data_IF_680808125979
#
_entry.id   IF_680808125979
#
_cell.length_a   1.000
_cell.length_b   1.000
_cell.length_c   1.000
_cell.angle_alpha   90.00
_cell.angle_beta   90.00
_cell.angle_gamma   90.00
#
_symmetry.space_group_name_H-M   'P 1'
#
loop_
_entity.id
_entity.type
_entity.pdbx_description
1 polymer ?
#
# COMPACT_ATOMS: atom_id res chain seq x y z
N UNK A 1 17.86 4.11 -13.50
CA UNK A 1 16.94 4.56 -12.03
C UNK A 1 15.76 4.38 -11.95
N UNK A 2 15.12 3.75 -11.06
CA UNK A 2 13.37 3.64 -10.66
C UNK A 2 13.11 5.17 -10.20
N UNK A 3 12.23 5.52 -10.18
CA UNK A 3 11.88 6.84 -9.73
C UNK A 3 10.45 6.40 -9.23
N UNK A 4 10.54 5.67 -8.28
CA UNK A 4 9.34 5.23 -7.41
C UNK A 4 8.41 6.56 -6.76
N UNK A 5 7.03 6.41 -7.35
CA UNK A 5 5.93 7.71 -6.88
C UNK A 5 5.00 7.11 -6.15
N UNK A 6 4.78 5.86 -6.40
CA UNK A 6 3.48 5.45 -5.80
C UNK A 6 4.09 4.08 -4.89
N UNK A 7 3.43 3.87 -3.95
CA UNK A 7 3.19 3.22 -2.89
C UNK A 7 1.52 2.36 -3.08
N UNK A 8 1.73 0.92 -3.15
CA UNK A 8 0.66 0.12 -2.92
C UNK A 8 0.17 0.02 -1.65
N UNK A 9 -1.33 0.47 -1.36
CA UNK A 9 -1.09 -0.65 -0.17
C UNK A 9 -1.77 -1.98 0.26
N UNK A 10 -2.02 -2.74 1.36
CA UNK A 10 -2.46 -4.30 0.66
C UNK A 10 -3.45 -4.23 0.25
N UNK A 11 -4.84 -3.69 0.44
CA UNK A 11 -6.24 -4.05 -0.72
C UNK A 11 -5.41 -3.96 -2.33
N UNK A 12 -5.14 -2.81 -2.36
CA UNK A 12 -4.84 -2.42 -3.72
C UNK A 12 -3.50 -3.58 -4.75
N UNK A 13 -2.61 -3.84 -3.40
CA UNK A 13 -1.51 -5.34 -3.86
C UNK A 13 -2.47 -6.27 -4.28
N UNK A 14 -3.53 -6.47 -3.10
CA UNK A 14 -4.51 -7.84 -2.97
C UNK A 14 -5.29 -7.62 -4.54
N UNK A 15 -5.79 -6.75 -5.21
CA UNK A 15 -5.95 -6.24 -6.02
C UNK A 15 -5.62 -6.92 -7.96
N UNK A 16 -4.60 -6.66 -7.69
CA UNK A 16 -3.34 -6.91 -8.52
C UNK A 16 -3.03 -8.09 -8.54
N UNK A 17 -2.57 -8.84 -7.53
CA UNK A 17 -2.28 -10.26 -7.37
C UNK A 17 -3.64 -10.86 -7.61
N UNK A 18 -4.88 -10.98 -7.35
CA UNK A 18 -6.23 -11.65 -7.79
C UNK A 18 -6.81 -11.77 -9.14
N UNK A 19 -6.62 -10.08 -9.38
CA UNK A 19 -7.18 -9.74 -10.56
C UNK A 19 -9.03 -9.07 -10.69
N UNK A 20 -9.24 -8.97 -9.44
CA UNK A 20 -10.64 -8.62 -9.37
C UNK A 20 -11.04 -7.26 -9.89
N UNK A 21 -9.95 -6.44 -9.83
CA UNK A 21 -9.90 -4.90 -10.52
C UNK A 21 -8.86 -4.80 -11.57
N UNK A 22 -9.63 -5.33 -13.04
CA UNK A 22 -8.24 -4.73 -13.84
C UNK A 22 -8.30 -3.62 -13.94
N UNK A 23 -8.80 -3.00 -14.13
CA UNK A 23 -8.10 -1.53 -14.08
C UNK A 23 -7.05 -1.27 -13.19
N UNK A 24 -7.44 -1.51 -12.36
CA UNK A 24 -5.88 -1.67 -11.42
C UNK A 24 -4.71 -2.16 -11.48
N UNK A 25 -4.57 -3.26 -12.49
CA UNK A 25 -3.68 -4.06 -13.25
C UNK A 25 -3.28 -3.47 -14.40
N UNK A 26 -4.18 -2.44 -15.07
CA UNK A 26 -4.13 -1.86 -16.22
C UNK A 26 -2.78 -0.51 -15.74
N UNK A 27 -3.78 0.32 -14.77
CA UNK A 27 -2.94 1.62 -14.03
C UNK A 27 -1.18 0.63 -13.37
N UNK A 28 -1.10 0.00 -13.30
CA UNK A 28 0.17 -0.76 -12.33
C UNK A 28 0.84 -0.97 -13.75
N UNK A 29 0.17 -1.27 -14.88
CA UNK A 29 1.15 -1.88 -16.13
C UNK A 29 1.48 -0.44 -16.72
N UNK A 30 0.71 0.88 -16.49
CA UNK A 30 1.14 2.06 -17.46
C UNK A 30 2.27 2.71 -16.62
N UNK A 31 2.25 2.65 -14.99
CA UNK A 31 3.09 2.78 -14.03
C UNK A 31 4.36 1.98 -13.24
N UNK A 32 4.43 1.09 -14.40
CA UNK A 32 5.11 -0.45 -13.72
C UNK A 32 6.24 0.24 -13.03
N UNK A 33 7.18 1.52 -13.90
CA UNK A 33 8.75 1.79 -13.52
C UNK A 33 8.36 2.46 -12.52
N UNK A 34 7.25 3.51 -11.43
CA UNK A 34 7.43 3.98 -10.74
C UNK A 34 6.31 3.56 -9.52
N UNK A 35 5.91 2.22 -9.12
CA UNK A 35 5.27 1.77 -8.07
C UNK A 35 6.05 0.96 -7.97
N UNK A 36 5.61 0.91 -6.03
CA UNK A 36 6.65 0.14 -5.31
C UNK A 36 5.92 -0.49 -4.29
N UNK A 37 5.88 -1.45 -3.41
CA UNK A 37 5.08 -1.80 -2.37
C UNK A 37 5.51 -1.76 -0.90
N UNK A 38 5.05 -1.35 0.20
CA UNK A 38 5.67 -1.59 1.49
C UNK A 38 5.93 -3.26 1.79
N UNK A 39 7.50 -3.50 2.70
CA UNK A 39 7.46 -4.66 3.15
C UNK A 39 6.05 -5.40 4.15
N UNK A 40 5.43 -3.90 4.80
CA UNK A 40 4.59 -4.59 5.57
C UNK A 40 3.21 -5.34 4.53
N UNK A 41 2.95 -4.55 3.30
CA UNK A 41 1.89 -4.97 2.46
C UNK A 41 2.60 -6.66 2.04
N UNK A 42 4.01 -6.45 1.35
CA UNK A 42 4.24 -7.59 1.49
C UNK A 42 3.86 -9.25 2.54
N UNK A 43 4.09 -8.57 3.35
CA UNK A 43 3.72 -9.47 4.78
C UNK A 43 2.53 -9.60 5.06
N UNK A 44 1.36 -8.97 4.61
CA UNK A 44 0.19 -9.29 4.80
C UNK A 44 -0.48 -9.66 3.45
N UNK A 45 -0.16 -10.10 2.67
CA UNK A 45 -0.25 -10.92 1.41
C UNK A 45 0.57 -12.02 1.33
N UNK A 46 1.28 -11.98 2.06
CA UNK A 46 1.96 -13.45 2.30
C UNK A 46 1.14 -13.76 3.43
N UNK A 47 0.96 -13.29 4.35
CA UNK A 47 -0.07 -14.22 5.37
C UNK A 47 -1.57 -14.58 4.96
N UNK A 48 -1.95 -13.99 4.26
CA UNK A 48 -3.23 -14.05 3.53
C UNK A 48 -3.43 -14.99 2.61
N UNK A 49 -2.01 -15.32 2.02
CA UNK A 49 -2.19 -16.30 1.01
C UNK A 49 -1.75 -18.14 2.25
N UNK A 50 -1.32 -17.54 3.07
CA UNK A 50 -1.17 -18.97 4.14
C UNK A 50 -2.50 -19.22 4.69
N UNK A 51 -3.18 -17.88 5.21
CA UNK A 51 -4.10 -18.67 6.23
C UNK A 51 -5.37 -19.42 4.92
N UNK A 52 -5.32 -18.91 3.25
CA UNK A 52 -5.95 -19.51 2.43
C UNK A 52 -5.45 -20.57 2.03
N UNK A 53 -4.27 -21.25 2.36
CA UNK A 53 -3.39 -22.27 2.22
C UNK A 53 -3.66 -22.27 0.70
N UNK A 54 -3.11 -21.63 -0.28
CA UNK A 54 -3.26 -20.98 -1.85
C UNK A 54 -1.84 -21.13 -2.28
N UNK A 55 -1.80 -22.16 -2.58
CA UNK A 55 -0.21 -22.23 -3.37
C UNK A 55 -0.47 -21.48 -4.36
N UNK A 56 -1.52 -21.49 -5.20
CA UNK A 56 -1.70 -19.75 -6.14
C UNK A 56 -1.30 -18.97 -5.78
N UNK A 57 -1.79 -18.58 -4.85
CA UNK A 57 -1.59 -17.22 -4.48
C UNK A 57 -0.20 -16.80 -4.01
N UNK A 58 0.65 -18.03 -3.52
CA UNK A 58 2.02 -17.81 -3.13
C UNK A 58 2.40 -17.17 -4.35
N UNK A 59 2.36 -18.08 -5.52
CA UNK A 59 3.03 -18.20 -6.42
C UNK A 59 2.77 -16.95 -7.35
N UNK A 60 1.68 -16.16 -7.28
CA UNK A 60 1.56 -15.09 -8.01
C UNK A 60 2.29 -13.56 -7.32
N UNK A 61 1.97 -13.98 -5.46
CA UNK A 61 2.38 -12.97 -4.71
C UNK A 61 4.23 -12.80 -5.32
N UNK A 62 4.82 -13.71 -5.26
CA UNK A 62 5.95 -14.14 -5.58
C UNK A 62 6.47 -13.73 -7.08
N UNK A 63 6.08 -13.89 -7.75
CA UNK A 63 5.78 -13.21 -9.38
C UNK A 63 5.59 -11.72 -9.27
N UNK A 64 4.63 -10.93 -8.50
CA UNK A 64 4.24 -9.71 -8.22
C UNK A 64 5.54 -8.60 -7.42
N UNK A 65 5.72 -9.79 -6.58
CA UNK A 65 7.22 -8.92 -5.58
C UNK A 65 8.11 -8.60 -6.43
N UNK A 66 8.86 -9.71 -7.39
CA UNK A 66 9.89 -9.72 -8.52
C UNK A 66 10.07 -8.13 -9.00
N UNK A 67 8.35 -7.91 -9.29
CA UNK A 67 8.34 -6.96 -10.67
C UNK A 67 8.42 -4.97 -9.69
N UNK A 68 8.13 -5.68 -8.62
CA UNK A 68 8.48 -4.13 -7.78
C UNK A 68 9.18 -3.54 -6.81
N UNK A 69 10.00 -2.97 -5.98
CA UNK A 69 10.83 -2.98 -5.19
C UNK A 69 9.81 -2.78 -4.05
N UNK A 70 10.52 -3.52 -3.27
CA UNK A 70 9.81 -3.80 -1.53
C UNK A 70 10.60 -2.94 -0.66
N UNK A 71 9.77 -1.87 -0.51
CA UNK A 71 9.98 -0.44 0.48
C UNK A 71 10.05 -1.14 1.67
N UNK A 72 11.36 -1.26 2.46
CA UNK A 72 11.82 -1.46 3.95
C UNK A 72 10.94 -0.24 4.81
N UNK A 73 10.31 -0.89 5.99
CA UNK A 73 9.82 0.42 6.98
C UNK A 73 11.10 0.90 7.92
N UNK A 74 11.21 2.37 7.35
CA UNK A 74 12.83 3.01 8.45
C UNK A 74 12.32 3.34 9.74
N UNK A 75 13.61 4.17 10.10
CA UNK A 75 13.49 4.91 11.45
C UNK A 75 12.62 6.37 10.77
N UNK A 76 12.56 6.80 9.56
CA UNK A 76 12.32 7.80 9.21
C UNK A 76 10.62 7.60 9.26
N UNK A 77 10.53 6.47 8.66
CA UNK A 77 8.65 6.14 9.32
C UNK A 77 8.66 5.76 10.47
N UNK A 78 8.97 5.23 11.44
CA UNK A 78 8.30 5.62 12.74
C UNK A 78 8.45 7.16 12.89
N UNK A 79 9.04 8.04 13.01
CA UNK A 79 8.66 9.18 13.30
C UNK A 79 7.63 9.73 13.02
N UNK A 80 7.46 9.48 11.44
CA UNK A 80 6.37 9.49 10.87
C UNK A 80 4.99 8.87 11.38
N UNK A 81 4.94 7.83 11.84
CA UNK A 81 3.91 6.53 12.71
C UNK A 81 3.60 7.25 13.77
N UNK A 82 4.57 7.98 14.57
CA UNK A 82 4.52 8.26 15.70
C UNK A 82 3.51 10.11 15.95
N UNK A 83 3.88 10.54 14.63
CA UNK A 83 3.36 12.11 15.05
C UNK A 83 1.68 11.43 14.26
N UNK A 84 1.43 10.67 13.30
CA UNK A 84 0.18 10.29 12.84
C UNK A 84 -0.89 9.55 13.70
N UNK A 85 -0.15 8.80 14.67
CA UNK A 85 -0.83 8.28 15.41
C UNK A 85 -1.24 8.93 16.87
N UNK A 86 -0.18 10.16 17.15
CA UNK A 86 -0.68 11.13 18.24
C UNK A 86 -2.02 12.08 17.58
N UNK A 87 -1.79 12.67 16.12
CA UNK A 87 -2.82 13.48 15.85
C UNK A 87 -3.97 13.03 15.81
N UNK A 88 -4.34 11.39 15.04
CA UNK A 88 -5.29 10.49 14.97
C UNK A 88 -6.19 10.54 16.27
N UNK A 89 -5.48 10.19 17.29
CA UNK A 89 -6.37 10.19 18.61
C UNK A 89 -6.74 10.76 19.55
N UNK A 90 -5.81 12.21 19.26
CA UNK A 90 -6.10 13.69 19.66
C UNK A 90 -7.53 13.91 19.00
N UNK A 91 -7.59 13.31 17.58
CA UNK A 91 -8.89 14.05 16.99
C UNK A 91 -9.96 13.26 17.35
N UNK A 92 -9.93 11.89 17.95
CA UNK A 92 -10.90 11.04 18.05
C UNK A 92 -11.10 10.38 16.90
N UNK A 93 -9.98 9.70 16.19
CA UNK A 93 -10.26 9.29 14.52
C UNK A 93 -9.77 8.20 14.04
N UNK A 94 -9.43 7.26 14.96
CA UNK A 94 -8.25 6.30 14.60
C UNK A 94 -8.67 5.54 13.71
N UNK A 95 -7.64 4.90 12.61
CA UNK A 95 -7.76 4.37 12.10
C UNK A 95 -6.41 2.78 12.16
N UNK A 96 -6.68 1.40 11.24
CA UNK A 96 -6.39 0.69 11.58
C UNK A 96 -4.15 0.66 11.96
N UNK A 97 -3.87 0.15 12.70
CA UNK A 97 -2.71 0.28 13.30
C UNK A 97 -1.23 -0.15 11.76
N UNK A 98 -2.02 -1.28 10.99
CA UNK A 98 -1.18 -1.44 10.13
C UNK A 98 -1.55 -0.63 8.86
N UNK A 99 -2.42 0.01 8.92
CA UNK A 99 -2.60 1.09 8.15
C UNK A 99 -2.16 2.32 8.54
N UNK A 100 -1.91 2.28 9.49
CA UNK A 100 -0.92 3.73 10.40
C UNK A 100 0.41 3.44 9.94
N UNK A 101 0.71 2.22 10.00
CA UNK A 101 2.46 1.92 9.89
C UNK A 101 2.37 2.27 8.05
N UNK A 102 1.40 1.88 7.30
CA UNK A 102 1.64 1.83 6.03
C UNK A 102 1.49 3.16 5.57
N UNK A 103 0.65 4.20 5.96
CA UNK A 103 1.17 5.52 5.97
C UNK A 103 2.04 6.31 6.20
N UNK A 104 2.65 5.83 7.27
CA UNK A 104 3.53 6.19 7.63
C UNK A 104 4.80 6.13 6.63
N UNK A 105 4.71 5.08 6.09
CA UNK A 105 5.94 4.56 5.09
C UNK A 105 5.80 5.51 3.92
N UNK A 106 4.49 5.82 3.61
CA UNK A 106 4.23 6.83 2.56
C UNK A 106 4.33 7.85 2.84
N UNK A 107 4.62 9.04 3.22
CA UNK A 107 5.41 10.10 3.77
C UNK A 107 6.86 9.92 4.06
N UNK A 108 7.33 9.23 4.66
CA UNK A 108 8.55 9.06 5.00
C UNK A 108 9.38 8.86 3.69
N UNK A 109 8.83 8.10 2.80
CA UNK A 109 9.36 7.55 1.57
C UNK A 109 9.00 9.17 0.10
N UNK A 110 7.68 9.73 0.94
CA UNK A 110 7.48 10.81 -0.51
C UNK A 110 6.72 10.69 -1.70
N UNK A 111 5.94 9.28 -1.11
CA UNK A 111 5.17 8.33 -2.41
C UNK A 111 3.74 8.67 -2.27
N UNK A 112 2.76 8.75 -2.92
CA UNK A 112 1.52 9.09 -3.09
C UNK A 112 1.16 7.49 -2.74
N UNK A 113 0.25 7.27 -1.92
CA UNK A 113 -0.56 6.16 -1.36
C UNK A 113 -1.96 5.55 -2.35
N UNK A 114 -1.59 4.34 -3.07
CA UNK A 114 -3.18 4.09 -3.64
C UNK A 114 -3.23 2.72 -2.83
N UNK A 115 -5.03 3.22 -2.72
CA UNK A 115 -5.72 3.02 -1.50
C UNK A 115 -7.11 2.72 -2.13
N UNK A 116 -7.91 1.94 -2.03
CA UNK A 116 -9.55 1.86 -1.99
C UNK A 116 -9.88 2.24 -0.86
N UNK A 117 -9.30 2.36 0.10
CA UNK A 117 -9.92 3.01 0.96
C UNK A 117 -9.35 4.84 1.51
N UNK A 118 -10.08 5.10 0.50
CA UNK A 118 -9.64 6.89 0.37
C UNK A 118 -10.09 7.74 1.59
N UNK A 119 -11.22 7.19 1.63
CA UNK A 119 -12.32 8.15 3.01
C UNK A 119 -11.42 7.67 4.23
N UNK A 120 -10.50 6.90 4.48
CA UNK A 120 -9.75 6.71 6.21
C UNK A 120 -8.76 6.94 5.76
N UNK A 121 -7.92 6.48 4.86
CA UNK A 121 -6.72 7.25 4.70
C UNK A 121 -6.59 8.71 4.44
N UNK A 122 -7.88 9.58 4.28
CA UNK A 122 -8.02 10.91 3.76
C UNK A 122 -7.79 11.76 5.56
N UNK A 123 -7.94 10.86 6.48
CA UNK A 123 -7.45 11.58 7.94
C UNK A 123 -6.15 11.69 8.81
N UNK A 124 -5.00 11.30 7.54
CA UNK A 124 -4.10 11.13 7.75
C UNK A 124 -3.00 12.46 7.04
N UNK A 125 -2.85 13.07 7.95
CA UNK A 125 -2.55 14.81 7.32
C UNK A 125 -0.93 15.02 6.97
N UNK A 126 -0.88 15.03 5.64
CA UNK A 126 0.01 15.37 4.67
C UNK A 126 0.30 14.23 3.54
N UNK A 127 -0.63 13.10 3.66
CA UNK A 127 -0.95 12.27 2.83
C UNK A 127 -1.61 12.25 1.81
N UNK A 128 -1.06 12.26 0.50
CA UNK A 128 -1.73 11.89 -0.81
C UNK A 128 -2.08 10.75 -0.96
N UNK A 129 -2.90 10.37 -1.40
CA UNK A 129 -3.75 9.18 -2.02
C UNK A 129 -4.31 9.22 -3.29
N UNK A 130 -4.31 8.18 -4.08
CA UNK A 130 -5.00 7.89 -5.14
C UNK A 130 -5.99 6.73 -5.24
N UNK A 131 -7.20 6.50 -5.73
CA UNK A 131 -7.65 5.08 -5.97
C UNK A 131 -7.74 5.09 -7.48
N UNK A 132 -7.25 3.49 -7.69
CA UNK A 132 -7.14 3.45 -8.92
C UNK A 132 -8.38 2.43 -9.34
N UNK A 133 -8.53 1.40 -8.49
CA UNK A 133 -10.23 0.44 -8.21
C UNK A 133 -11.37 1.72 -9.10
N UNK A 134 -11.40 2.74 -8.41
CA UNK A 134 -12.40 3.61 -8.69
C UNK A 134 -12.22 4.40 -10.01
N UNK A 135 -11.67 4.40 -10.89
CA UNK A 135 -11.02 5.27 -11.79
C UNK A 135 -11.47 5.26 -12.91
N UNK A 136 -12.24 4.23 -13.25
CA UNK A 136 -13.14 3.58 -14.49
C UNK A 136 -14.32 4.67 -14.81
N UNK A 137 -14.38 5.70 -14.10
CA UNK A 137 -15.83 6.42 -14.43
C UNK A 137 -15.54 7.43 -15.17
#
# INVERSE_FOLDING_TARGET
>A
MRSCKYLLDTDTFSFVVDGRHPEVRRMVAEKRSEVSISVLTLAEAMFGARKKRSHRLESLIDMFREMFPVVPWTEDAAIAYADIRARLEESGRPIGDMDMLIAASAIAGGFVLVTNNVRHFRRVHGLTVENWAAAQR
#
